data_IF_444299175474
#
_entry.id   IF_444299175474
#
_cell.length_a   1.000
_cell.length_b   1.000
_cell.length_c   1.000
_cell.angle_alpha   90.00
_cell.angle_beta   90.00
_cell.angle_gamma   90.00
#
_symmetry.space_group_name_H-M   'P 1'
#
loop_
_entity.id
_entity.type
_entity.pdbx_description
1 polymer ?
#
# COMPACT_ATOMS: atom_id res chain seq x y z
N UNK A 1 21.86 31.84 1.10
CA UNK A 1 21.21 30.80 0.80
C UNK A 1 21.79 30.58 -0.55
N UNK A 2 22.71 28.81 -0.89
CA UNK A 2 23.11 28.87 -2.07
C UNK A 2 21.78 28.42 -3.03
N UNK A 3 21.58 28.68 -3.88
CA UNK A 3 20.83 28.47 -4.91
C UNK A 3 21.34 27.20 -5.83
N UNK A 4 20.70 25.66 -5.65
CA UNK A 4 21.03 24.58 -5.69
C UNK A 4 20.66 24.02 -7.60
N UNK A 5 21.23 23.83 -8.60
CA UNK A 5 21.02 23.72 -9.84
C UNK A 5 19.34 22.77 -10.12
N UNK A 6 18.83 22.56 -11.06
CA UNK A 6 18.03 22.07 -11.38
C UNK A 6 18.20 20.27 -11.37
N UNK A 7 19.27 20.24 -12.13
CA UNK A 7 20.19 18.53 -11.92
C UNK A 7 20.08 17.90 -10.35
N UNK A 8 20.61 19.28 -9.31
CA UNK A 8 20.90 18.43 -7.82
C UNK A 8 18.94 18.02 -7.17
N UNK A 9 18.10 18.91 -7.44
CA UNK A 9 16.82 18.47 -6.78
C UNK A 9 16.13 17.20 -8.21
N UNK A 10 16.35 17.67 -9.48
CA UNK A 10 16.23 16.20 -9.83
C UNK A 10 16.51 15.22 -9.18
N UNK A 11 17.84 14.93 -9.34
CA UNK A 11 18.75 14.33 -8.19
C UNK A 11 18.17 13.75 -6.81
N UNK A 12 17.93 14.71 -6.51
CA UNK A 12 17.35 14.32 -5.04
C UNK A 12 16.43 13.48 -5.17
N UNK A 13 15.13 13.68 -5.46
CA UNK A 13 13.84 13.71 -5.37
C UNK A 13 13.95 12.39 -6.15
N UNK A 14 14.55 11.77 -7.19
CA UNK A 14 14.39 10.36 -7.77
C UNK A 14 15.55 9.49 -6.69
N UNK A 15 16.51 10.10 -6.36
CA UNK A 15 17.41 9.10 -5.41
C UNK A 15 16.00 8.82 -4.42
N UNK A 16 15.66 9.53 -3.84
CA UNK A 16 14.69 9.52 -3.07
C UNK A 16 13.44 8.64 -3.21
N UNK A 17 12.89 8.90 -3.97
CA UNK A 17 11.84 7.34 -4.72
C UNK A 17 12.77 6.40 -4.83
N UNK A 18 13.96 5.85 -5.26
CA UNK A 18 15.08 5.05 -5.62
C UNK A 18 14.70 3.94 -4.26
N UNK A 19 15.19 5.30 -3.03
CA UNK A 19 14.85 4.89 -1.80
C UNK A 19 14.20 4.33 -1.21
N UNK A 20 12.86 4.68 -1.26
CA UNK A 20 11.29 4.13 -1.41
C UNK A 20 10.88 2.84 -1.87
N UNK A 21 11.79 2.37 -3.75
CA UNK A 21 11.28 1.15 -4.07
C UNK A 21 12.33 0.11 -3.34
N UNK A 22 13.54 0.43 -2.82
CA UNK A 22 14.72 -0.64 -2.75
C UNK A 22 14.26 -1.05 -1.46
N UNK A 23 13.58 -0.34 -0.22
CA UNK A 23 12.98 -0.24 1.00
C UNK A 23 11.71 -1.53 1.03
N UNK A 24 11.21 -0.99 -0.06
CA UNK A 24 10.03 -2.02 -0.57
C UNK A 24 10.36 -3.22 -0.82
N UNK A 25 11.22 -2.96 -1.92
CA UNK A 25 11.95 -4.81 -2.11
C UNK A 25 12.56 -5.34 -1.26
N UNK A 26 13.14 -4.97 -0.58
CA UNK A 26 13.71 -6.02 1.09
C UNK A 26 12.45 -6.14 2.16
N UNK A 27 11.82 -5.46 2.12
CA UNK A 27 10.52 -5.51 3.22
C UNK A 27 9.79 -6.55 2.14
N UNK A 28 9.12 -6.71 0.99
CA UNK A 28 8.71 -7.93 0.63
C UNK A 28 9.49 -9.05 0.23
N UNK A 29 10.67 -8.65 -0.11
CA UNK A 29 11.60 -10.49 -0.10
C UNK A 29 11.31 -10.99 1.29
N UNK A 30 12.02 -10.48 1.80
CA UNK A 30 11.57 -10.76 3.79
C UNK A 30 9.79 -11.54 4.18
N UNK A 31 8.98 -10.77 3.69
CA UNK A 31 7.16 -11.13 3.75
C UNK A 31 7.51 -12.61 3.18
N UNK A 32 7.75 -12.47 1.52
CA UNK A 32 7.54 -13.55 0.59
C UNK A 32 8.48 -14.70 1.13
N UNK A 33 9.58 -14.86 2.19
CA UNK A 33 10.09 -15.62 2.63
C UNK A 33 9.32 -16.56 3.67
N UNK A 34 8.81 -15.38 4.50
CA UNK A 34 7.91 -15.62 5.75
C UNK A 34 6.37 -16.64 5.11
N UNK A 35 6.07 -15.88 4.90
CA UNK A 35 4.80 -16.43 3.68
C UNK A 35 5.25 -18.08 3.50
N UNK A 36 6.09 -18.21 2.49
CA UNK A 36 6.91 -19.23 2.17
C UNK A 36 6.51 -20.71 3.55
N UNK A 37 7.35 -20.05 4.30
CA UNK A 37 7.75 -20.73 5.16
C UNK A 37 6.24 -21.40 5.90
N UNK A 38 5.76 -20.30 6.54
CA UNK A 38 4.38 -20.36 7.25
C UNK A 38 3.52 -21.27 6.51
N UNK A 39 3.34 -21.49 4.80
CA UNK A 39 2.77 -22.51 4.12
C UNK A 39 3.63 -23.92 4.17
N UNK A 40 4.93 -23.37 4.07
CA UNK A 40 5.48 -25.45 3.97
C UNK A 40 5.12 -26.11 5.65
N UNK A 41 5.61 -24.98 6.85
CA UNK A 41 4.87 -25.68 7.84
C UNK A 41 3.77 -26.10 7.95
N UNK A 42 3.05 -25.24 7.45
CA UNK A 42 1.27 -25.67 7.30
C UNK A 42 1.07 -26.97 7.18
N UNK A 43 1.33 -27.08 5.63
CA UNK A 43 1.38 -28.19 4.87
C UNK A 43 2.08 -29.38 5.02
N UNK A 44 3.18 -29.36 5.74
CA UNK A 44 3.86 -30.64 6.07
C UNK A 44 3.06 -31.02 7.29
N UNK A 45 2.71 -30.13 8.04
CA UNK A 45 1.72 -31.28 9.24
C UNK A 45 0.70 -31.17 8.88
N UNK A 46 -0.30 -30.75 7.95
CA UNK A 46 -1.21 -31.58 7.24
C UNK A 46 -0.84 -32.85 6.72
N UNK A 47 0.25 -33.22 6.42
CA UNK A 47 0.65 -34.45 5.53
C UNK A 47 1.27 -35.47 6.43
N UNK A 48 2.00 -34.77 8.14
CA UNK A 48 2.41 -36.12 8.23
C UNK A 48 0.69 -37.19 9.23
N UNK A 49 -0.10 -36.12 8.85
CA UNK A 49 -1.33 -36.85 9.42
C UNK A 49 -1.40 -37.35 11.02
N UNK A 50 -0.58 -36.35 12.14
CA UNK A 50 -0.64 -36.06 13.15
C UNK A 50 -1.56 -34.96 14.07
N UNK A 51 -2.32 -35.49 14.74
CA UNK A 51 -3.16 -34.69 15.36
C UNK A 51 -3.22 -34.70 16.83
N UNK A 52 -2.99 -33.28 17.39
CA UNK A 52 -2.24 -33.39 18.86
C UNK A 52 -3.83 -32.33 19.35
N UNK A 53 -4.95 -32.30 19.07
CA UNK A 53 -5.69 -31.71 19.35
C UNK A 53 -6.19 -31.38 20.96
N UNK A 54 -6.23 -30.67 21.66
CA UNK A 54 -6.69 -30.94 23.29
C UNK A 54 -7.83 -30.29 23.44
N UNK A 55 -8.55 -30.66 24.12
CA UNK A 55 -10.30 -30.01 24.19
C UNK A 55 -10.18 -30.11 25.97
N UNK A 56 -11.02 -29.22 26.36
CA UNK A 56 -11.39 -28.82 27.61
C UNK A 56 -12.30 -29.67 28.27
N UNK A 57 -12.76 -29.83 29.65
CA UNK A 57 -13.92 -30.21 30.09
C UNK A 57 -15.11 -30.30 29.41
N UNK A 58 -15.59 -28.78 29.02
CA UNK A 58 -16.69 -28.02 28.13
C UNK A 58 -16.90 -28.55 26.52
N UNK A 59 -15.49 -29.04 26.32
CA UNK A 59 -15.61 -29.36 25.08
C UNK A 59 -15.01 -28.57 24.16
N UNK A 60 -13.88 -27.70 24.73
CA UNK A 60 -13.90 -25.98 24.32
C UNK A 60 -12.08 -26.95 23.36
N UNK A 61 -11.53 -26.35 22.28
CA UNK A 61 -10.56 -26.82 21.66
C UNK A 61 -9.16 -26.01 22.80
N UNK A 62 -8.23 -26.27 23.17
CA UNK A 62 -7.95 -25.80 23.91
C UNK A 62 -5.86 -25.62 23.04
N UNK A 63 -5.42 -26.47 22.70
CA UNK A 63 -4.60 -26.54 22.03
C UNK A 63 -4.82 -28.00 20.31
N UNK A 64 -3.74 -27.04 19.92
CA UNK A 64 -3.73 -27.59 18.23
C UNK A 64 -2.90 -26.88 17.31
N UNK A 65 -1.50 -27.96 17.05
CA UNK A 65 -0.97 -27.39 15.63
C UNK A 65 -1.12 -26.83 14.61
N UNK A 66 -2.03 -27.53 14.58
CA UNK A 66 -2.56 -27.73 12.73
C UNK A 66 -3.29 -25.87 12.74
N UNK A 67 -4.28 -25.16 14.09
CA UNK A 67 -5.37 -24.09 14.24
C UNK A 67 -3.62 -23.19 14.27
N UNK A 68 -2.99 -23.48 15.06
CA UNK A 68 -1.81 -22.00 14.85
C UNK A 68 -1.42 -22.29 13.73
N UNK A 69 -0.39 -23.32 13.35
CA UNK A 69 0.24 -23.20 12.18
C UNK A 69 -0.77 -22.10 10.69
N UNK A 70 -2.37 -22.96 10.37
CA UNK A 70 -3.26 -21.71 9.49
C UNK A 70 -3.04 -20.96 10.14
N UNK A 71 -3.36 -20.33 11.45
CA UNK A 71 -3.28 -18.46 11.23
C UNK A 71 -1.99 -18.12 11.23
N UNK A 72 -0.99 -18.59 11.96
CA UNK A 72 0.56 -17.94 11.18
C UNK A 72 0.67 -17.63 9.80
N UNK A 73 -0.10 -18.34 8.77
CA UNK A 73 0.05 -18.17 7.63
C UNK A 73 -1.01 -16.92 6.93
N UNK A 74 -1.92 -17.48 7.36
CA UNK A 74 -3.06 -15.85 7.48
C UNK A 74 -2.32 -14.67 8.48
N UNK A 75 -1.77 -14.97 9.20
CA UNK A 75 -1.07 -13.41 9.70
C UNK A 75 0.11 -13.22 8.60
N UNK A 76 0.52 -13.61 8.29
CA UNK A 76 1.73 -13.61 7.72
C UNK A 76 1.18 -12.75 6.09
N UNK A 77 -0.07 -13.20 5.61
CA UNK A 77 -0.64 -12.65 4.57
C UNK A 77 -1.41 -11.25 5.01
N UNK A 78 -1.85 -11.12 6.20
CA UNK A 78 -2.24 -9.85 6.36
C UNK A 78 -0.95 -8.86 6.43
N UNK A 79 -0.08 -8.98 7.32
CA UNK A 79 1.21 -8.12 7.50
C UNK A 79 1.63 -7.88 5.94
N UNK A 80 1.76 -8.99 5.07
CA UNK A 80 2.47 -8.84 3.87
C UNK A 80 1.36 -7.22 3.14
N UNK A 81 -0.10 -7.89 3.48
CA UNK A 81 -0.79 -6.68 2.88
C UNK A 81 -0.79 -5.04 3.72
N UNK A 82 -0.55 -5.29 5.11
CA UNK A 82 -0.58 -3.87 5.65
C UNK A 82 1.04 -3.28 5.21
N UNK A 83 1.80 -4.01 4.87
CA UNK A 83 3.29 -3.51 4.60
C UNK A 83 2.98 -2.94 2.90
N UNK A 84 2.40 -3.19 2.19
CA UNK A 84 2.41 -2.99 0.68
C UNK A 84 1.55 -1.53 0.82
N UNK A 85 0.43 -1.45 1.54
CA UNK A 85 -0.62 -0.23 1.72
C UNK A 85 0.28 0.83 2.23
N UNK A 86 1.28 0.70 3.14
CA UNK A 86 2.31 1.71 3.86
C UNK A 86 3.05 2.01 2.79
N UNK A 87 3.73 1.41 1.74
CA UNK A 87 4.85 1.61 0.94
C UNK A 87 3.99 2.45 -0.07
N UNK A 88 2.51 2.20 -0.62
CA UNK A 88 1.94 3.35 -2.08
C UNK A 88 1.60 4.08 -1.03
N UNK A 89 1.66 4.13 0.42
CA UNK A 89 1.15 5.49 1.21
C UNK A 89 2.43 6.90 1.62
N UNK A 90 3.25 5.77 1.90
CA UNK A 90 4.83 6.55 1.70
C UNK A 90 5.08 7.19 0.81
N UNK A 91 5.07 6.63 -0.48
CA UNK A 91 5.07 6.98 -2.12
C UNK A 91 4.53 8.15 -2.21
N UNK A 92 3.30 8.41 -1.99
CA UNK A 92 2.80 9.65 -2.38
C UNK A 92 2.93 10.22 -1.53
N UNK A 93 2.60 10.19 -0.39
CA UNK A 93 3.40 11.65 0.90
C UNK A 93 4.89 11.59 0.52
N UNK A 94 5.74 11.35 -0.14
CA UNK A 94 6.42 11.53 -0.38
C UNK A 94 6.82 12.66 -1.78
N UNK A 95 5.92 12.35 -2.64
CA UNK A 95 5.55 13.45 -3.75
C UNK A 95 4.90 14.57 -3.29
N UNK A 96 4.03 14.36 -1.95
CA UNK A 96 3.49 15.10 -1.57
C UNK A 96 4.47 16.62 -1.11
N UNK A 97 5.30 16.05 0.09
CA UNK A 97 6.12 16.78 0.67
C UNK A 97 7.20 17.50 0.20
N UNK A 98 7.38 16.41 -1.74
CA UNK A 98 8.51 17.34 -2.48
C UNK A 98 7.61 18.45 -2.98
N UNK A 99 6.18 18.25 -3.24
CA UNK A 99 5.59 19.03 -4.29
C UNK A 99 4.95 20.88 -3.36
N UNK A 100 5.18 20.39 -2.03
CA UNK A 100 5.39 21.03 -1.16
C UNK A 100 6.11 22.04 -1.31
N UNK A 101 7.21 21.67 -1.20
CA UNK A 101 8.81 22.42 -1.44
C UNK A 101 9.10 22.95 -3.05
N UNK A 102 8.75 22.29 -3.90
CA UNK A 102 8.83 23.24 -5.19
C UNK A 102 7.92 24.31 -5.41
N UNK A 103 6.80 24.13 -4.53
CA UNK A 103 5.88 25.06 -5.19
C UNK A 103 5.37 26.07 -3.85
N UNK A 104 6.39 26.28 -2.98
CA UNK A 104 6.03 26.97 -1.43
C UNK A 104 4.53 26.43 -0.78
N UNK A 105 3.88 25.75 -1.27
CA UNK A 105 2.46 25.54 -0.68
C UNK A 105 2.36 24.86 0.37
N UNK A 106 2.82 25.57 1.43
CA UNK A 106 2.57 24.88 2.62
C UNK A 106 1.41 25.04 3.57
N UNK A 107 0.61 25.41 2.97
CA UNK A 107 -0.51 25.84 3.82
C UNK A 107 -1.47 24.05 4.17
N UNK A 108 -1.91 24.18 4.90
CA UNK A 108 -3.48 23.04 5.53
C UNK A 108 -4.31 23.24 3.65
N UNK A 109 -4.71 24.91 3.74
CA UNK A 109 -5.71 24.95 2.60
C UNK A 109 -5.31 24.11 1.39
N UNK A 110 -4.06 24.15 1.00
CA UNK A 110 -3.15 23.70 -0.15
C UNK A 110 -3.56 21.81 -0.29
N UNK A 111 -4.49 21.51 -1.04
CA UNK A 111 -4.56 20.48 -1.03
C UNK A 111 -4.54 19.53 -2.26
N UNK A 112 -4.87 18.74 -2.45
CA UNK A 112 -4.02 17.85 -3.80
C UNK A 112 -4.21 18.70 -5.21
N UNK A 113 -5.72 18.78 -5.46
CA UNK A 113 -5.45 19.74 -6.80
C UNK A 113 -4.91 20.82 -6.47
N UNK A 114 -5.00 21.47 -5.79
CA UNK A 114 -4.09 23.22 -6.09
C UNK A 114 -2.76 22.74 -6.11
N UNK A 115 -2.30 21.70 -5.29
CA UNK A 115 -0.91 21.39 -5.23
C UNK A 115 -0.43 20.74 -6.51
N UNK A 116 -1.21 19.87 -7.23
CA UNK A 116 -1.06 18.95 -8.43
C UNK A 116 -1.19 20.04 -9.45
N UNK A 117 -1.97 21.26 -10.10
CA UNK A 117 -1.78 22.72 -10.33
C UNK A 117 -0.76 23.33 -10.78
N UNK A 118 -0.21 23.30 -9.50
CA UNK A 118 1.13 24.14 -9.05
C UNK A 118 1.86 23.52 -9.54
N UNK A 119 2.43 22.27 -9.48
CA UNK A 119 3.10 21.17 -9.38
C UNK A 119 3.62 21.58 -10.84
N UNK A 120 2.55 20.87 -11.78
CA UNK A 120 2.35 20.61 -13.32
C UNK A 120 2.74 21.72 -14.33
N UNK A 121 2.68 23.23 -13.43
CA UNK A 121 3.69 24.55 -13.84
C UNK A 121 5.04 24.69 -14.13
N UNK A 122 5.27 23.53 -13.08
CA UNK A 122 6.75 23.11 -12.60
C UNK A 122 7.84 22.21 -12.90
N UNK A 123 6.73 20.55 -13.25
CA UNK A 123 7.81 19.63 -13.67
C UNK A 123 6.62 18.81 -14.11
N UNK A 124 6.93 17.52 -15.21
CA UNK A 124 5.96 16.51 -15.72
C UNK A 124 5.54 16.08 -14.13
N UNK A 125 4.14 16.46 -14.67
CA UNK A 125 2.98 14.97 -13.60
C UNK A 125 2.62 13.71 -14.51
N UNK A 126 2.05 12.77 -14.15
CA UNK A 126 1.70 11.71 -14.59
C UNK A 126 -0.05 11.94 -14.69
N UNK A 127 -0.29 11.12 -15.56
CA UNK A 127 -2.02 11.46 -15.48
C UNK A 127 -2.40 10.38 -14.17
N UNK A 128 -1.94 9.50 -14.47
CA UNK A 128 -2.46 8.63 -13.57
C UNK A 128 -1.97 9.04 -11.61
N UNK A 129 -1.63 10.50 -11.54
CA UNK A 129 -1.23 10.76 -9.98
C UNK A 129 -2.95 11.07 -9.61
N UNK A 130 -3.86 11.55 -10.36
CA UNK A 130 -5.49 11.46 -9.12
C UNK A 130 -5.68 10.32 -8.72
N UNK A 131 -5.30 9.15 -9.36
CA UNK A 131 -6.06 8.02 -9.20
C UNK A 131 -5.18 7.47 -8.04
N UNK A 132 -3.95 7.72 -8.40
CA UNK A 132 -2.57 7.56 -6.49
C UNK A 132 -3.57 8.08 -5.71
N UNK A 133 -3.46 9.50 -5.48
CA UNK A 133 -4.61 10.29 -4.82
C UNK A 133 -5.78 9.23 -3.86
N UNK A 134 -6.76 9.24 -5.20
CA UNK A 134 -8.00 8.52 -4.59
C UNK A 134 -7.62 6.99 -4.23
N UNK A 135 -6.71 5.88 -4.64
CA UNK A 135 -6.08 4.99 -4.12
C UNK A 135 -5.28 5.47 -2.17
N UNK A 136 -4.60 6.41 -2.13
CA UNK A 136 -3.98 6.87 -0.71
C UNK A 136 -5.33 7.52 0.18
N UNK A 137 -5.91 7.80 -0.22
CA UNK A 137 -7.33 8.27 0.54
C UNK A 137 -7.82 7.02 0.78
N UNK A 138 -8.13 6.15 0.08
CA UNK A 138 -9.13 4.61 0.70
C UNK A 138 -8.46 4.28 1.58
N UNK A 139 -6.61 4.17 1.54
CA UNK A 139 -6.10 3.14 2.22
C UNK A 139 -5.76 3.86 3.69
N UNK A 140 -6.32 4.98 3.23
CA UNK A 140 -6.10 6.03 4.92
C UNK A 140 -7.58 5.73 6.00
N UNK A 141 -7.91 5.84 5.13
CA UNK A 141 -9.63 6.89 6.16
C UNK A 141 -10.47 5.48 5.62
N UNK A 142 -10.52 4.21 5.04
CA UNK A 142 -11.57 3.49 4.30
C UNK A 142 -12.44 4.43 3.65
N UNK A 143 -12.35 5.25 3.03
CA UNK A 143 -13.10 6.41 2.62
C UNK A 143 -13.88 6.57 1.27
N UNK A 144 -15.11 5.91 2.44
CA UNK A 144 -16.52 5.78 1.39
C UNK A 144 -16.78 6.66 0.08
N UNK A 145 -16.15 7.74 -0.11
CA UNK A 145 -16.06 9.04 -0.85
C UNK A 145 -15.13 8.85 -2.11
N UNK A 146 -13.94 8.48 -1.55
CA UNK A 146 -12.55 8.05 -3.47
C UNK A 146 -13.04 6.32 -3.26
N UNK A 147 -13.34 5.15 -2.84
CA UNK A 147 -13.98 3.94 -3.23
C UNK A 147 -14.47 4.14 -4.30
N UNK A 148 -15.48 4.57 -4.03
CA UNK A 148 -16.49 4.70 -5.73
C UNK A 148 -15.56 5.14 -6.94
N UNK A 149 -14.48 6.50 -6.47
CA UNK A 149 -13.93 7.26 -7.45
C UNK A 149 -12.91 6.38 -8.13
N UNK A 150 -12.30 5.53 -7.24
CA UNK A 150 -11.45 4.82 -7.88
C UNK A 150 -11.87 3.19 -8.29
N UNK A 151 -12.99 2.61 -7.96
CA UNK A 151 -13.35 1.48 -8.42
C UNK A 151 -13.87 1.91 -10.15
N UNK A 152 -14.22 3.42 -10.39
CA UNK A 152 -14.37 3.94 -11.66
C UNK A 152 -13.58 3.51 -12.50
N UNK A 153 -12.16 4.23 -11.98
CA UNK A 153 -10.90 3.67 -12.61
C UNK A 153 -10.29 2.67 -12.77
N UNK A 154 -10.27 2.10 -11.64
CA UNK A 154 -9.34 0.49 -11.32
C UNK A 154 -9.98 -0.20 -10.26
N UNK A 155 -11.18 -1.44 -11.57
CA UNK A 155 -11.73 -2.40 -10.63
C UNK A 155 -10.31 -3.28 -10.35
N UNK A 156 -9.74 -3.42 -10.75
CA UNK A 156 -8.61 -4.30 -10.19
C UNK A 156 -7.77 -4.10 -8.72
N UNK A 157 -8.17 -3.57 -8.69
CA UNK A 157 -7.95 -2.93 -6.80
C UNK A 157 -8.71 -3.99 -5.91
N UNK A 158 -10.26 -4.48 -6.48
CA UNK A 158 -11.14 -4.57 -5.38
C UNK A 158 -11.46 -5.82 -5.45
N UNK A 159 -11.63 -6.83 -4.42
CA UNK A 159 -11.53 -8.25 -4.58
C UNK A 159 -13.03 -8.98 -4.33
N UNK A 160 -13.68 -8.00 -4.32
CA UNK A 160 -15.54 -8.42 -4.35
C UNK A 160 -16.07 -7.18 -4.78
N UNK A 161 -17.13 -6.37 -5.25
CA UNK A 161 -18.82 -5.81 -4.98
C UNK A 161 -18.17 -4.96 -3.63
N UNK A 162 -18.52 -4.05 -3.67
CA UNK A 162 -19.09 -3.61 -1.72
C UNK A 162 -20.25 -3.89 -1.55
N UNK A 163 -19.98 -4.26 -0.41
CA UNK A 163 -20.87 -5.05 0.67
C UNK A 163 -21.66 -4.01 1.92
N UNK A 164 -22.47 -4.76 2.50
CA UNK A 164 -22.60 -4.32 4.12
C UNK A 164 -22.86 -5.18 4.73
N UNK A 165 -22.12 -5.11 6.26
CA UNK A 165 -22.19 -6.23 7.02
C UNK A 165 -23.58 -5.95 7.48
N UNK A 166 -23.85 -5.17 8.05
CA UNK A 166 -25.77 -4.75 8.22
C UNK A 166 -26.54 -3.74 7.36
N UNK A 167 -27.99 -4.22 7.09
CA UNK A 167 -28.76 -3.61 6.40
C UNK A 167 -28.39 -1.92 6.22
N UNK A 168 -28.05 -1.29 7.38
CA UNK A 168 -27.97 0.07 7.46
C UNK A 168 -26.37 0.68 7.62
N UNK A 169 -25.63 -0.54 7.87
CA UNK A 169 -24.07 -0.08 7.60
C UNK A 169 -23.15 0.36 6.45
N UNK A 170 -22.70 1.15 6.83
CA UNK A 170 -22.04 2.07 5.36
C UNK A 170 -21.03 0.53 4.25
N UNK A 171 -21.07 0.85 3.75
CA UNK A 171 -20.62 0.50 2.19
C UNK A 171 -18.94 -0.06 1.94
N UNK A 172 -18.78 -0.92 2.60
CA UNK A 172 -17.29 -1.51 2.73
C UNK A 172 -17.03 -2.27 1.40
N UNK A 173 -15.75 -1.75 1.12
CA UNK A 173 -14.96 -2.08 -0.16
C UNK A 173 -13.80 -3.30 0.36
N UNK A 174 -13.23 -4.35 -0.41
CA UNK A 174 -12.65 -5.19 0.10
C UNK A 174 -11.17 -4.70 -0.84
N UNK A 175 -10.47 -4.31 -0.76
CA UNK A 175 -9.32 -4.16 -1.55
C UNK A 175 -8.24 -5.33 -1.71
N UNK A 176 -7.49 -5.57 -3.00
CA UNK A 176 -6.83 -6.38 -3.03
C UNK A 176 -5.48 -5.35 -3.62
N UNK A 177 -4.53 -5.34 -2.62
CA UNK A 177 -2.82 -5.26 -3.00
C UNK A 177 -2.30 -5.50 -2.82
N UNK A 178 -2.03 -5.78 -4.17
CA UNK A 178 -0.38 -7.02 -4.51
C UNK A 178 1.00 -5.88 -5.09
N UNK A 179 2.10 -6.86 -4.94
CA UNK A 179 3.49 -6.45 -5.36
C UNK A 179 3.12 -5.28 -6.71
N UNK A 180 2.42 -5.40 -7.09
CA UNK A 180 2.96 -4.41 -8.50
C UNK A 180 2.02 -3.42 -8.13
N UNK A 181 0.41 -3.27 -7.57
CA UNK A 181 0.08 -2.08 -7.37
C UNK A 181 1.12 -1.14 -6.28
N UNK A 182 2.08 -1.70 -5.71
CA UNK A 182 2.98 -0.98 -5.32
C UNK A 182 4.02 -0.06 -5.75
N UNK A 183 4.53 -0.91 -6.81
CA UNK A 183 5.51 -0.92 -7.72
C UNK A 183 5.11 -0.13 -9.11
N UNK A 184 4.04 -0.02 -9.15
CA UNK A 184 2.88 1.26 -10.03
C UNK A 184 2.93 2.26 -9.36
N UNK A 185 2.24 2.55 -8.17
CA UNK A 185 2.50 3.89 -7.25
C UNK A 185 4.09 4.39 -7.02
N UNK A 186 4.91 3.95 -7.36
CA UNK A 186 6.06 4.41 -6.78
C UNK A 186 6.61 4.77 -8.58
N UNK A 187 6.04 4.21 -9.56
CA UNK A 187 6.37 4.34 -10.84
C UNK A 187 5.30 5.92 -11.25
N UNK A 188 4.55 5.91 -10.78
CA UNK A 188 3.47 6.92 -11.05
C UNK A 188 4.20 8.27 -10.33
N UNK A 189 4.78 7.84 -8.89
CA UNK A 189 5.50 8.94 -8.11
C UNK A 189 6.64 9.85 -8.80
N UNK A 190 7.83 8.60 -9.19
CA UNK A 190 8.41 8.83 -10.40
C UNK A 190 8.46 9.92 -11.05
N UNK A 191 7.15 9.34 -11.94
CA UNK A 191 7.08 10.54 -12.87
C UNK A 191 6.42 11.83 -12.83
N UNK A 192 6.20 11.97 -11.64
CA UNK A 192 5.59 12.89 -11.21
C UNK A 192 6.17 13.95 -10.69
N UNK A 193 7.40 14.06 -11.22
CA UNK A 193 8.27 15.55 -10.68
C UNK A 193 9.43 15.72 -11.04
N UNK A 194 10.99 16.10 -10.70
CA UNK A 194 12.02 16.79 -11.75
C UNK A 194 12.68 15.55 -12.28
N UNK A 195 12.91 15.71 -13.33
CA UNK A 195 13.37 14.29 -14.03
C UNK A 195 14.95 14.55 -14.30
N UNK A 196 15.99 13.92 -14.17
CA UNK A 196 17.05 13.69 -14.25
C UNK A 196 17.38 13.77 -15.81
N UNK A 197 17.78 14.93 -16.56
CA UNK A 197 18.08 14.76 -17.79
C UNK A 197 19.63 14.52 -18.42
#
# INVERSE_FOLDING_TARGET
MVLLPDSFHAFAYQSGVDSIRDAFQASITTLREAERKAGAEYLNYMQSGEDDDEYDEDGCLTHSTLHSLAHAEIQVGYAAREVRKAFITSAFHYWERSARSWTGMFEPKHGFDVLLEASAEKHPISPDLVMLNHLNNVLKHHSIRSAPKLADIRTDHFYRPPYRDTPDGPLMWTMRINTGHVEEAIEIVRASGPQVS
#
